data_IF_800823550625
#
_entry.id   IF_800823550625
#
_cell.length_a   1.000
_cell.length_b   1.000
_cell.length_c   1.000
_cell.angle_alpha   90.00
_cell.angle_beta   90.00
_cell.angle_gamma   90.00
#
_symmetry.space_group_name_H-M   'P 1'
#
loop_
_entity.id
_entity.type
_entity.pdbx_description
1 polymer ?
#
# COMPACT_ATOMS: atom_id res chain seq x y z
N UNK A 1 -13.46 -5.88 17.73
CA UNK A 1 -13.43 -5.25 16.28
C UNK A 1 -12.54 -5.85 15.35
N UNK A 2 -12.62 -6.04 14.19
CA UNK A 2 -11.99 -5.86 13.14
C UNK A 2 -10.61 -4.76 12.95
N UNK A 3 -9.49 -5.36 12.71
CA UNK A 3 -8.77 -4.34 12.17
C UNK A 3 -8.76 -3.74 10.75
N UNK A 4 -8.55 -2.79 10.66
CA UNK A 4 -8.01 -2.58 9.25
C UNK A 4 -7.18 -2.84 8.38
N UNK A 5 -7.82 -3.31 7.37
CA UNK A 5 -6.57 -4.20 6.33
C UNK A 5 -6.04 -3.02 5.51
N UNK A 6 -4.26 -3.19 5.37
CA UNK A 6 -3.73 -2.39 4.66
C UNK A 6 -2.74 -3.02 3.53
N UNK A 7 -3.21 -2.74 2.38
CA UNK A 7 -2.17 -2.91 1.57
C UNK A 7 -1.31 -2.12 1.10
N UNK A 8 0.51 -2.75 1.15
CA UNK A 8 1.68 -1.86 1.12
C UNK A 8 1.96 -1.98 -0.40
N UNK A 9 2.00 -1.36 -1.06
CA UNK A 9 2.85 -1.49 -2.05
C UNK A 9 4.72 -1.38 -1.93
N UNK A 10 5.36 -1.85 -2.87
CA UNK A 10 6.52 -2.26 -2.80
C UNK A 10 7.27 -0.98 -2.36
N UNK A 11 7.13 0.78 -2.96
CA UNK A 11 7.62 1.76 -2.63
C UNK A 11 7.40 2.24 -1.07
N UNK A 12 6.81 1.81 -0.18
CA UNK A 12 6.14 1.75 0.80
C UNK A 12 7.51 1.12 2.11
N UNK A 13 7.71 -0.15 1.39
CA UNK A 13 8.82 -0.61 2.23
C UNK A 13 10.37 -0.31 1.77
N UNK A 14 10.32 0.00 0.37
CA UNK A 14 11.37 0.82 -0.45
C UNK A 14 11.87 2.05 0.77
N UNK A 15 11.24 2.45 0.65
CA UNK A 15 11.43 3.84 1.31
C UNK A 15 11.99 4.19 2.65
N UNK A 16 12.04 2.82 3.73
CA UNK A 16 12.64 2.50 4.86
C UNK A 16 13.78 2.31 4.27
N UNK A 17 14.38 2.45 3.39
CA UNK A 17 15.53 2.57 3.02
C UNK A 17 15.95 3.40 2.01
N UNK A 18 15.63 4.85 2.21
CA UNK A 18 16.11 5.40 0.93
C UNK A 18 16.74 6.96 1.28
N UNK A 19 17.85 6.87 1.37
CA UNK A 19 18.88 8.22 1.90
C UNK A 19 18.87 8.83 1.29
N UNK A 20 18.17 9.17 0.25
CA UNK A 20 18.31 10.23 -1.19
C UNK A 20 16.56 10.98 -0.48
N UNK A 21 15.93 10.42 -0.05
CA UNK A 21 14.90 10.86 0.11
C UNK A 21 14.49 11.07 2.04
N UNK A 22 15.09 11.32 2.65
CA UNK A 22 15.37 11.41 4.34
C UNK A 22 13.81 11.98 4.91
N UNK A 23 13.14 12.67 4.48
CA UNK A 23 12.09 13.32 4.68
C UNK A 23 10.72 12.13 4.84
N UNK A 24 10.72 11.04 3.67
CA UNK A 24 9.86 10.33 3.29
C UNK A 24 10.38 9.18 3.76
N UNK A 25 11.22 8.69 4.09
CA UNK A 25 12.39 7.92 4.40
C UNK A 25 11.43 7.59 6.30
N UNK A 26 11.82 8.86 6.58
CA UNK A 26 11.56 9.03 8.24
C UNK A 26 10.39 8.41 8.47
N UNK A 27 8.97 9.16 7.72
CA UNK A 27 7.86 8.74 7.96
C UNK A 27 7.14 7.78 7.84
N UNK A 28 8.19 6.74 6.95
CA UNK A 28 8.10 5.81 6.42
C UNK A 28 8.06 4.67 7.75
N UNK A 29 9.18 5.41 8.43
CA UNK A 29 10.26 4.07 9.65
C UNK A 29 9.09 4.75 10.71
N UNK A 30 8.65 5.76 11.06
CA UNK A 30 7.32 6.19 11.59
C UNK A 30 6.00 5.28 11.50
N UNK A 31 5.63 4.80 10.66
CA UNK A 31 4.34 4.05 9.92
C UNK A 31 5.04 2.64 10.54
N UNK A 32 6.15 2.55 10.31
CA UNK A 32 6.54 1.07 10.52
C UNK A 32 6.37 1.15 12.30
N UNK A 33 6.73 1.89 13.13
CA UNK A 33 6.74 1.64 14.42
C UNK A 33 5.10 1.30 14.59
N UNK A 34 3.89 2.27 14.15
CA UNK A 34 2.36 1.81 14.07
C UNK A 34 2.30 0.24 13.73
N UNK A 35 3.08 -0.20 12.83
CA UNK A 35 2.95 -1.67 12.27
C UNK A 35 2.93 -2.61 13.61
N UNK A 36 4.40 -2.20 13.79
CA UNK A 36 4.48 -3.30 14.98
C UNK A 36 4.24 -3.25 16.31
N UNK A 37 3.38 -2.30 16.33
CA UNK A 37 2.37 -2.06 17.70
C UNK A 37 0.85 -3.12 17.43
N UNK A 38 0.64 -3.57 16.17
CA UNK A 38 0.03 -4.38 15.53
C UNK A 38 -1.63 -3.35 15.70
N UNK A 39 -2.26 -2.47 15.54
CA UNK A 39 -3.52 -2.02 15.09
C UNK A 39 -3.82 -1.97 13.90
N UNK A 40 -3.02 -2.45 12.93
CA UNK A 40 -3.31 -2.56 11.48
C UNK A 40 -3.02 -4.33 10.84
N UNK A 41 -3.88 -4.44 9.93
CA UNK A 41 -3.52 -6.13 9.30
C UNK A 41 -2.84 -5.81 8.21
N UNK A 42 -1.84 -5.75 8.08
CA UNK A 42 -0.94 -5.55 6.87
C UNK A 42 -0.64 -6.74 5.99
N UNK A 43 -0.88 -6.29 4.57
CA UNK A 43 -1.08 -7.35 3.31
C UNK A 43 0.36 -6.37 2.47
N UNK A 44 0.81 -7.33 2.18
CA UNK A 44 1.77 -7.64 1.04
C UNK A 44 1.29 -8.56 -0.04
N UNK A 45 1.72 -8.31 -1.64
CA UNK A 45 1.59 -9.63 -2.45
C UNK A 45 3.00 -9.99 -2.76
N UNK A 46 2.80 -11.07 -3.65
CA UNK A 46 3.98 -12.01 -3.85
C UNK A 46 4.75 -11.24 -4.92
N UNK A 47 3.78 -9.80 -5.62
CA UNK A 47 4.55 -8.64 -6.95
C UNK A 47 5.89 -8.19 -5.79
N UNK A 48 4.93 -7.64 -4.43
CA UNK A 48 6.11 -7.02 -3.50
C UNK A 48 7.44 -7.82 -3.30
N UNK A 49 7.51 -9.26 -3.04
CA UNK A 49 8.34 -10.34 -2.74
C UNK A 49 9.42 -10.10 -4.33
N UNK A 50 8.74 -10.38 -5.21
CA UNK A 50 9.42 -10.30 -6.55
C UNK A 50 10.21 -8.96 -6.69
N UNK A 51 9.33 -7.93 -6.53
CA UNK A 51 10.07 -6.69 -6.64
C UNK A 51 11.10 -6.22 -5.27
N UNK A 52 11.03 -6.73 -4.43
CA UNK A 52 12.16 -6.59 -3.57
C UNK A 52 13.04 -7.17 -3.99
N UNK A 53 12.94 -8.66 -4.23
CA UNK A 53 14.20 -9.54 -4.81
C UNK A 53 15.14 -8.70 -6.34
N UNK A 54 14.21 -7.68 -6.56
CA UNK A 54 15.36 -7.22 -7.59
C UNK A 54 16.35 -6.08 -7.57
N UNK A 55 16.13 -5.57 -6.08
CA UNK A 55 16.85 -4.58 -5.09
C UNK A 55 18.86 -5.46 -5.30
N UNK A 56 18.81 -4.14 -4.99
CA UNK A 56 20.96 -4.77 -4.62
C UNK A 56 20.95 -5.93 -3.19
N UNK A 57 21.64 -6.79 -3.12
CA UNK A 57 21.96 -7.50 -1.90
C UNK A 57 21.76 -6.52 -0.69
N UNK A 58 22.62 -5.81 -0.81
CA UNK A 58 22.45 -4.53 0.51
C UNK A 58 21.44 -4.08 1.05
N UNK A 59 20.17 -3.62 -0.32
CA UNK A 59 18.94 -3.18 -0.06
C UNK A 59 17.86 -4.19 0.56
N UNK A 60 18.12 -5.52 -0.40
CA UNK A 60 16.67 -6.06 -0.22
C UNK A 60 17.26 -7.15 1.16
N UNK A 61 18.40 -7.35 1.91
CA UNK A 61 18.36 -7.90 3.27
C UNK A 61 18.02 -6.89 4.21
N UNK A 62 18.60 -5.48 4.02
CA UNK A 62 17.87 -4.56 4.67
C UNK A 62 16.20 -4.20 4.94
N UNK A 63 15.76 -4.39 3.81
CA UNK A 63 14.25 -4.71 3.42
C UNK A 63 13.38 -5.79 4.46
N UNK A 64 13.72 -6.76 4.27
CA UNK A 64 13.95 -8.28 4.58
C UNK A 64 14.01 -8.34 6.11
N UNK A 65 14.84 -7.22 6.92
CA UNK A 65 15.28 -7.22 8.33
C UNK A 65 13.78 -6.41 8.95
N UNK A 66 13.38 -4.97 8.14
CA UNK A 66 12.38 -5.09 8.19
C UNK A 66 10.81 -5.31 8.37
N UNK A 67 10.89 -6.30 7.49
CA UNK A 67 9.76 -7.03 7.43
C UNK A 67 9.84 -8.33 8.47
N UNK A 68 10.84 -8.16 8.99
CA UNK A 68 10.73 -9.26 9.92
C UNK A 68 10.34 -8.59 10.77
N UNK A 69 10.41 -7.60 11.68
CA UNK A 69 9.33 -7.24 12.98
C UNK A 69 8.68 -6.42 12.66
N UNK A 70 7.21 -6.93 11.50
CA UNK A 70 5.85 -6.99 11.44
C UNK A 70 5.46 -8.07 11.70
N UNK A 71 3.88 -8.70 11.58
CA UNK A 71 3.36 -9.23 11.07
C UNK A 71 2.71 -8.73 9.71
N UNK A 72 2.70 -9.66 8.90
CA UNK A 72 2.17 -9.82 7.68
C UNK A 72 1.53 -10.80 6.94
N UNK A 73 0.15 -10.44 6.11
CA UNK A 73 0.15 -11.65 5.07
C UNK A 73 0.25 -11.35 3.56
N UNK A 74 0.59 -12.48 3.47
CA UNK A 74 1.15 -12.47 1.57
C UNK A 74 -0.09 -12.75 0.88
N UNK A 75 -0.14 -12.22 -0.20
CA UNK A 75 -1.73 -11.71 -1.05
C UNK A 75 -0.82 -13.12 -2.54
N UNK A 76 -1.18 -14.30 -2.94
CA UNK A 76 -0.70 -14.73 -3.65
C UNK A 76 -1.81 -14.52 -5.15
N UNK A 77 -0.84 -13.66 -6.09
CA UNK A 77 -1.74 -13.21 -7.25
C UNK A 77 -1.93 -14.48 -8.36
N UNK A 78 -3.03 -14.09 -8.66
CA UNK A 78 -3.73 -15.12 -9.74
C UNK A 78 -4.27 -14.81 -11.13
N UNK A 79 -5.28 -15.31 -11.60
CA UNK A 79 -5.83 -15.33 -12.96
C UNK A 79 -6.73 -13.79 -12.64
N UNK A 80 -7.43 -13.70 -11.42
CA UNK A 80 -8.31 -13.16 -11.40
C UNK A 80 -7.63 -11.64 -11.35
N UNK A 81 -6.22 -11.97 -10.20
CA UNK A 81 -5.57 -10.27 -10.00
C UNK A 81 -5.23 -9.51 -11.46
N UNK A 82 -5.33 -10.55 -12.63
CA UNK A 82 -4.38 -10.45 -13.49
C UNK A 82 -5.75 -9.90 -14.83
N UNK A 83 -6.81 -10.48 -14.29
CA UNK A 83 -8.08 -9.88 -15.15
C UNK A 83 -8.35 -8.75 -14.54
N UNK A 84 -8.38 -8.33 -13.56
CA UNK A 84 -8.69 -7.03 -12.64
C UNK A 84 -7.97 -6.11 -13.45
N UNK A 85 -6.66 -6.64 -13.08
CA UNK A 85 -5.48 -5.36 -13.45
C UNK A 85 -5.93 -4.66 -15.31
N UNK A 86 -6.30 -6.16 -15.97
CA UNK A 86 -6.57 -5.52 -17.41
C UNK A 86 -7.64 -4.75 -17.45
N UNK A 87 -8.46 -4.80 -16.80
CA UNK A 87 -9.54 -4.05 -16.68
C UNK A 87 -9.16 -2.22 -16.73
N UNK A 88 -7.85 -2.40 -15.73
CA UNK A 88 -7.63 -0.91 -15.26
C UNK A 88 -6.67 -0.21 -17.05
N UNK A 89 -6.44 -1.19 -17.19
CA UNK A 89 -6.01 -0.96 -18.84
C UNK A 89 -6.81 -0.41 -19.67
N UNK A 90 -8.11 -1.37 -19.74
CA UNK A 90 -8.93 -1.25 -21.03
C UNK A 90 -9.92 -0.42 -20.05
N UNK A 91 -10.05 0.10 -19.03
CA UNK A 91 -10.81 1.30 -18.90
C UNK A 91 -10.03 2.92 -19.33
N UNK A 92 -8.89 2.81 -19.36
CA UNK A 92 -7.92 3.72 -19.75
C UNK A 92 -7.33 4.53 -18.89
N UNK A 93 -7.31 4.48 -17.14
CA UNK A 93 -7.03 5.25 -16.49
C UNK A 93 -5.11 4.84 -16.04
N UNK A 94 -4.82 3.39 -16.54
CA UNK A 94 -4.01 3.06 -16.44
C UNK A 94 -3.00 3.04 -17.10
N UNK A 95 -1.63 2.94 -17.85
CA UNK A 95 -1.53 2.09 -18.94
C UNK A 95 -0.66 0.67 -18.48
N UNK A 96 -0.57 0.03 -20.02
CA UNK A 96 0.50 -1.00 -19.41
C UNK A 96 1.69 -1.00 -19.36
N UNK A 97 2.27 0.24 -19.12
CA UNK A 97 3.85 0.05 -18.91
C UNK A 97 3.56 0.23 -17.08
N UNK A 98 2.86 0.43 -16.11
CA UNK A 98 1.99 0.31 -14.95
C UNK A 98 1.16 -0.84 -14.56
N UNK A 99 1.93 -1.98 -14.99
CA UNK A 99 1.32 -3.13 -15.60
C UNK A 99 1.63 -3.46 -13.57
N UNK A 100 2.50 -3.51 -13.44
CA UNK A 100 2.78 -4.48 -11.73
C UNK A 100 1.92 -3.13 -10.48
N UNK A 101 1.53 -1.85 -11.31
CA UNK A 101 0.92 -0.82 -10.21
C UNK A 101 -0.47 -1.75 -10.20
N UNK A 102 -0.88 -2.11 -11.47
CA UNK A 102 -2.39 -2.49 -11.75
C UNK A 102 -2.12 -3.49 -10.72
N UNK A 103 -1.34 -4.98 -10.79
CA UNK A 103 -1.55 -5.81 -9.82
C UNK A 103 -0.78 -5.50 -8.43
N UNK A 104 -0.65 -4.43 -7.49
CA UNK A 104 -0.89 -4.39 -6.66
C UNK A 104 -2.18 -3.46 -5.99
N UNK A 105 -2.39 -2.82 -7.16
CA UNK A 105 -3.90 -2.36 -6.80
C UNK A 105 -5.29 -3.57 -6.56
N UNK A 106 -5.15 -4.48 -7.72
CA UNK A 106 -5.95 -5.76 -7.90
C UNK A 106 -5.91 -6.67 -6.93
N UNK A 107 -4.59 -6.79 -6.47
CA UNK A 107 -4.20 -7.90 -5.37
C UNK A 107 -5.02 -7.05 -3.89
N UNK A 108 -4.80 -6.01 -3.53
CA UNK A 108 -5.61 -5.44 -2.72
C UNK A 108 -7.32 -5.43 -2.41
N UNK A 109 -7.76 -5.15 -3.60
CA UNK A 109 -9.22 -5.23 -3.96
C UNK A 109 -9.64 -6.73 -3.88
N UNK A 110 -8.93 -7.45 -4.38
CA UNK A 110 -9.71 -9.07 -4.22
C UNK A 110 -9.35 -9.26 -3.22
N UNK A 111 -8.50 -9.37 -2.02
CA UNK A 111 -8.21 -9.32 -0.30
C UNK A 111 -8.96 -8.88 0.42
N UNK A 112 -9.76 -7.56 -0.97
CA UNK A 112 -10.92 -7.23 0.53
C UNK A 112 -10.25 -5.83 1.25
N UNK A 113 -8.71 -5.29 1.57
CA UNK A 113 -7.92 -4.30 2.22
C UNK A 113 -9.01 -3.28 1.67
N UNK A 114 -9.05 -2.62 3.24
CA UNK A 114 -9.86 -1.14 3.34
C UNK A 114 -8.45 0.07 2.02
N UNK A 115 -7.44 -0.44 3.00
CA UNK A 115 -6.69 0.80 2.32
C UNK A 115 -5.69 0.20 1.62
N UNK A 116 -4.87 0.93 0.64
CA UNK A 116 -3.64 0.65 -0.15
C UNK A 116 -2.73 2.17 0.04
N UNK A 117 -1.77 2.08 0.41
CA UNK A 117 -1.32 2.97 1.05
C UNK A 117 0.34 2.89 0.06
N UNK A 118 0.73 4.01 -0.65
CA UNK A 118 2.11 4.32 -1.60
C UNK A 118 2.18 5.52 -1.47
N UNK A 119 3.88 5.28 -2.13
CA UNK A 119 4.92 6.91 -1.78
C UNK A 119 4.62 6.84 -3.63
N UNK A 120 3.67 6.41 -4.54
CA UNK A 120 3.69 6.26 -6.02
C UNK A 120 2.49 7.62 -6.29
N UNK A 121 2.65 8.19 -6.45
CA UNK A 121 1.84 9.47 -6.58
C UNK A 121 2.01 9.66 -8.04
N UNK A 122 2.46 8.98 -8.72
CA UNK A 122 2.96 9.21 -10.87
C UNK A 122 1.70 8.12 -10.98
N UNK A 123 1.07 6.53 -10.47
CA UNK A 123 0.45 6.11 -11.11
C UNK A 123 -0.65 5.46 -9.79
N UNK A 124 -0.54 5.71 -8.59
CA UNK A 124 -1.38 4.99 -7.61
C UNK A 124 -2.12 6.08 -6.96
N UNK A 125 -1.46 7.20 -6.14
CA UNK A 125 -1.86 8.10 -5.32
C UNK A 125 -1.57 9.52 -6.00
N UNK A 126 -2.84 9.34 -6.81
CA UNK A 126 -3.65 10.47 -7.98
C UNK A 126 -5.02 10.40 -8.22
N UNK A 127 -5.56 11.36 -8.17
CA UNK A 127 -7.30 11.53 -8.66
C UNK A 127 -7.61 10.69 -9.76
N UNK A 128 -6.89 10.78 -10.62
CA UNK A 128 -7.32 9.95 -12.34
C UNK A 128 -7.42 8.44 -11.48
N UNK A 129 -6.49 8.07 -10.65
CA UNK A 129 -6.06 6.71 -10.42
C UNK A 129 -7.41 6.31 -9.40
N UNK A 130 -7.71 7.13 -8.61
CA UNK A 130 -8.70 6.84 -7.25
C UNK A 130 -9.85 6.93 -7.94
N UNK A 131 -9.84 7.76 -9.20
CA UNK A 131 -11.47 7.95 -9.89
C UNK A 131 -11.68 6.42 -10.49
N UNK A 132 -10.78 5.97 -10.97
CA UNK A 132 -10.80 4.96 -12.23
C UNK A 132 -10.90 3.83 -11.20
N UNK A 133 -10.51 3.48 -10.47
CA UNK A 133 -10.67 2.48 -9.06
C UNK A 133 -12.11 2.67 -8.41
N UNK A 134 -12.28 3.60 -7.92
CA UNK A 134 -13.78 4.64 -7.71
C UNK A 134 -14.81 3.60 -8.29
N UNK A 135 -14.84 4.14 -9.78
CA UNK A 135 -15.53 3.84 -10.92
C UNK A 135 -15.81 1.88 -10.97
N UNK A 136 -14.46 1.17 -10.56
CA UNK A 136 -14.66 0.43 -10.92
C UNK A 136 -15.01 -1.10 -9.78
N UNK A 137 -14.60 -0.51 -8.53
CA UNK A 137 -15.45 -1.46 -7.83
C UNK A 137 -16.82 -1.27 -7.40
N UNK A 138 -16.66 0.31 -7.56
CA UNK A 138 -18.69 0.34 -7.73
C UNK A 138 -19.29 -0.58 -9.02
N UNK A 139 -18.76 -0.30 -9.75
CA UNK A 139 -19.46 -0.90 -11.39
C UNK A 139 -19.35 -2.94 -10.94
N UNK A 140 -18.18 -3.35 -10.69
CA UNK A 140 -18.33 -4.82 -10.44
C UNK A 140 -18.23 -5.16 -8.69
N UNK A 141 -18.85 -4.38 -7.90
CA UNK A 141 -19.31 -4.77 -7.13
C UNK A 141 -18.30 -5.06 -5.59
N UNK A 142 -17.24 -4.64 -6.05
CA UNK A 142 -16.22 -5.34 -5.17
C UNK A 142 -16.63 -4.20 -3.84
N UNK A 143 -15.50 -4.08 -2.26
CA UNK A 143 -15.29 -3.23 -1.59
C UNK A 143 -14.65 -1.93 -1.96
N UNK A 144 -14.88 -1.13 -1.48
CA UNK A 144 -14.65 0.28 -1.81
C UNK A 144 -12.73 0.21 -1.37
N UNK A 145 -11.80 0.56 -1.97
CA UNK A 145 -10.46 0.51 -1.49
C UNK A 145 -9.98 1.93 -1.75
N UNK A 146 -9.76 2.44 -0.28
CA UNK A 146 -9.30 3.91 -0.21
C UNK A 146 -7.44 3.87 -0.58
N UNK A 147 -7.52 5.00 -1.15
CA UNK A 147 -5.88 5.48 -1.81
C UNK A 147 -5.28 6.29 -1.05
N UNK A 148 -4.36 6.18 -0.37
CA UNK A 148 -3.34 7.31 0.90
C UNK A 148 -2.11 7.10 0.30
N UNK A 149 -1.05 7.91 0.78
CA UNK A 149 0.06 8.40 0.85
C UNK A 149 0.44 7.64 2.28
N UNK A 150 1.58 7.81 2.44
CA UNK A 150 2.02 6.69 3.85
C UNK A 150 1.51 7.78 4.71
N UNK A 151 2.01 9.25 4.78
CA UNK A 151 2.12 10.43 5.94
C UNK A 151 0.27 10.21 5.84
N UNK A 152 -0.70 10.07 5.58
CA UNK A 152 -1.88 10.21 5.51
C UNK A 152 -1.98 9.45 7.15
N UNK A 153 -1.95 8.25 7.20
CA UNK A 153 -1.58 7.36 8.36
C UNK A 153 -1.33 8.56 9.69
N UNK A 154 -0.16 9.00 9.81
CA UNK A 154 0.44 9.60 10.57
C UNK A 154 -0.34 10.95 11.03
N UNK A 155 -0.87 11.83 10.26
CA UNK A 155 -1.73 12.55 10.28
C UNK A 155 -3.25 11.77 11.06
N UNK A 156 -3.97 10.76 10.98
CA UNK A 156 -4.75 10.66 11.47
C UNK A 156 -4.72 10.37 13.16
N UNK A 157 -3.34 9.46 13.33
CA UNK A 157 -2.82 9.65 14.55
C UNK A 157 -2.69 10.24 15.05
N UNK A 158 -2.43 11.18 14.60
CA UNK A 158 -1.95 12.73 15.78
C UNK A 158 -3.39 13.53 15.81
N UNK A 159 -4.27 13.22 14.74
CA UNK A 159 -5.79 13.54 15.45
C UNK A 159 -5.76 13.26 16.25
N UNK A 160 -6.02 12.08 16.33
CA UNK A 160 -6.02 11.02 17.93
C UNK A 160 -6.26 11.12 19.06
N UNK A 161 -4.49 11.75 18.84
CA UNK A 161 -3.71 12.16 20.61
C UNK A 161 -4.09 13.48 20.59
N UNK A 162 -4.32 14.40 19.34
CA UNK A 162 -5.20 15.61 19.83
C UNK A 162 -6.52 15.89 20.11
N UNK A 163 -7.19 14.89 20.05
CA UNK A 163 -9.09 14.94 20.64
C UNK A 163 -9.12 14.27 22.25
N UNK A 164 -8.07 13.48 22.83
CA UNK A 164 -8.38 13.06 23.98
C UNK A 164 -7.06 14.31 25.01
N UNK A 165 -6.69 15.06 24.56
CA UNK A 165 -5.70 16.70 25.45
C UNK A 165 -6.82 17.39 25.11
N UNK A 166 -7.86 17.38 24.48
CA UNK A 166 -9.07 18.49 24.91
C UNK A 166 -10.14 18.23 25.43
N UNK A 167 -9.85 17.23 26.29
CA UNK A 167 -10.83 16.23 27.09
C UNK A 167 -10.94 16.77 28.76
N UNK A 168 -9.56 17.50 28.66
CA UNK A 168 -9.39 17.32 29.76
C UNK A 168 -9.26 19.14 30.61
#
# INVERSE_FOLDING_TARGET
MNKIKIYLDTSVISYLDQQDAPERMKETQEIWELFKEGKYEVYISDVVVYEINQCSREKRETLLDYLDQIEYNIIETDEGTVELAEKFIDFGFLKRKSYDDCRHIAAAILAGCDFIISWNFKHIVNVKTIRGIKAITTYEGYKDLMIYPPSALLEEEEEDYGSDDKRT
#
